data_IF_672007336864
#
_entry.id   IF_672007336864
#
_cell.length_a   1.000
_cell.length_b   1.000
_cell.length_c   1.000
_cell.angle_alpha   90.00
_cell.angle_beta   90.00
_cell.angle_gamma   90.00
#
_symmetry.space_group_name_H-M   'P 1'
#
loop_
_entity.id
_entity.type
_entity.pdbx_description
1 polymer ?
2 water ?
#
# COMPACT_ATOMS: atom_id res chain seq x y z
N UNK A 1 5.06 -5.74 -10.89
CA UNK A 1 4.64 -4.37 -11.21
C UNK A 1 5.81 -3.48 -11.52
N UNK A 2 5.59 -2.52 -12.39
CA UNK A 2 6.61 -1.52 -12.68
C UNK A 2 5.98 -0.24 -13.19
N UNK A 3 6.58 0.88 -12.79
CA UNK A 3 6.07 2.17 -13.19
C UNK A 3 6.63 2.56 -14.55
N UNK A 4 5.79 3.14 -15.37
CA UNK A 4 6.21 3.68 -16.66
C UNK A 4 6.59 5.15 -16.55
N UNK A 5 6.30 5.76 -15.39
CA UNK A 5 6.42 7.22 -15.25
C UNK A 5 7.48 7.64 -14.22
N UNK A 6 8.22 8.71 -14.54
CA UNK A 6 9.24 9.25 -13.64
C UNK A 6 8.63 9.82 -12.38
N UNK A 7 9.39 9.88 -11.28
CA UNK A 7 8.75 10.27 -10.01
C UNK A 7 9.63 10.88 -8.92
N UNK A 8 8.99 11.57 -7.98
CA UNK A 8 9.65 12.20 -6.85
C UNK A 8 9.84 11.27 -5.65
N UNK A 9 10.63 11.74 -4.67
CA UNK A 9 10.90 10.99 -3.44
C UNK A 9 9.66 10.85 -2.58
N UNK A 10 9.54 9.71 -1.89
CA UNK A 10 8.46 9.50 -0.95
C UNK A 10 8.57 10.43 0.25
N UNK A 11 7.44 11.02 0.69
CA UNK A 11 7.43 11.86 1.91
C UNK A 11 7.68 11.02 3.16
N UNK A 12 7.59 9.71 3.01
CA UNK A 12 7.85 8.77 4.08
C UNK A 12 8.92 7.79 3.62
N UNK A 13 9.95 7.55 4.43
CA UNK A 13 11.02 6.64 4.02
C UNK A 13 10.47 5.27 3.59
N UNK A 14 10.96 4.72 2.49
CA UNK A 14 10.35 3.51 1.95
C UNK A 14 10.53 2.30 2.88
N UNK A 15 11.56 2.31 3.71
CA UNK A 15 11.68 1.25 4.72
C UNK A 15 10.53 1.31 5.74
N UNK A 16 10.09 2.52 6.09
CA UNK A 16 8.92 2.68 6.97
C UNK A 16 7.62 2.26 6.27
N UNK A 17 7.46 2.64 5.01
CA UNK A 17 6.30 2.17 4.23
C UNK A 17 6.20 0.63 4.21
N UNK A 18 7.33 -0.01 3.95
CA UNK A 18 7.41 -1.48 3.96
C UNK A 18 6.95 -2.07 5.29
N UNK A 19 7.41 -1.47 6.38
CA UNK A 19 7.01 -1.94 7.70
C UNK A 19 5.52 -1.71 7.96
N UNK A 20 5.01 -0.56 7.53
CA UNK A 20 3.60 -0.22 7.71
C UNK A 20 2.73 -1.25 6.98
N UNK A 21 3.11 -1.53 5.74
CA UNK A 21 2.35 -2.44 4.89
C UNK A 21 2.44 -3.88 5.40
N UNK A 22 3.64 -4.29 5.82
CA UNK A 22 3.85 -5.66 6.27
C UNK A 22 3.08 -5.91 7.56
N UNK A 23 3.10 -4.92 8.45
CA UNK A 23 2.37 -5.01 9.73
C UNK A 23 0.87 -5.01 9.48
N UNK A 24 0.42 -4.16 8.56
CA UNK A 24 -1.02 -4.11 8.22
C UNK A 24 -1.51 -5.45 7.67
N UNK A 25 -0.76 -6.02 6.73
CA UNK A 25 -1.10 -7.33 6.15
C UNK A 25 -1.08 -8.44 7.18
N UNK A 26 -0.05 -8.43 8.01
CA UNK A 26 0.07 -9.41 9.10
C UNK A 26 -1.09 -9.36 10.09
N UNK A 27 -1.46 -8.16 10.50
CA UNK A 27 -2.60 -7.96 11.40
C UNK A 27 -3.91 -8.43 10.80
N UNK A 28 -4.09 -8.20 9.51
CA UNK A 28 -5.33 -8.58 8.83
C UNK A 28 -5.41 -10.08 8.51
N UNK A 29 -4.38 -10.63 7.86
CA UNK A 29 -4.43 -12.02 7.35
C UNK A 29 -3.33 -12.95 7.88
N UNK A 30 -2.55 -12.49 8.86
CA UNK A 30 -1.48 -13.30 9.40
C UNK A 30 -1.93 -14.61 10.03
N UNK A 31 -3.11 -14.61 10.63
CA UNK A 31 -3.62 -15.80 11.29
C UNK A 31 -4.53 -16.63 10.38
N UNK A 32 -4.74 -16.16 9.15
CA UNK A 32 -5.59 -16.86 8.20
C UNK A 32 -4.84 -18.03 7.57
N UNK A 33 -5.44 -19.20 7.57
CA UNK A 33 -4.77 -20.36 7.04
C UNK A 33 -5.10 -20.57 5.55
N UNK A 34 -6.19 -19.97 5.10
CA UNK A 34 -6.64 -20.15 3.72
C UNK A 34 -7.27 -18.87 3.18
N UNK A 35 -7.35 -18.79 1.85
CA UNK A 35 -8.11 -17.76 1.17
C UNK A 35 -9.61 -17.96 1.39
N UNK A 36 -10.31 -16.94 1.83
CA UNK A 36 -11.75 -17.08 2.02
C UNK A 36 -12.43 -15.88 1.37
N UNK A 37 -13.18 -16.15 0.30
CA UNK A 37 -13.80 -15.04 -0.41
C UNK A 37 -14.75 -14.25 0.48
N UNK A 38 -15.30 -14.89 1.52
CA UNK A 38 -16.24 -14.24 2.42
C UNK A 38 -15.57 -13.26 3.41
N UNK A 39 -14.25 -13.28 3.46
CA UNK A 39 -13.54 -12.43 4.39
C UNK A 39 -12.67 -11.38 3.68
N UNK A 40 -12.56 -11.48 2.36
CA UNK A 40 -11.63 -10.58 1.63
C UNK A 40 -11.99 -9.11 1.81
N UNK A 41 -13.28 -8.82 1.88
CA UNK A 41 -13.70 -7.43 2.04
C UNK A 41 -13.21 -6.87 3.38
N UNK A 42 -13.54 -7.57 4.47
CA UNK A 42 -13.04 -7.24 5.80
C UNK A 42 -11.53 -7.11 5.88
N UNK A 43 -10.82 -8.08 5.27
CA UNK A 43 -9.35 -8.03 5.21
C UNK A 43 -8.81 -6.78 4.50
N UNK A 44 -9.26 -6.53 3.28
CA UNK A 44 -8.84 -5.37 2.52
C UNK A 44 -9.13 -4.06 3.25
N UNK A 45 -10.32 -3.96 3.86
CA UNK A 45 -10.71 -2.76 4.61
C UNK A 45 -9.77 -2.50 5.77
N UNK A 46 -9.44 -3.55 6.50
CA UNK A 46 -8.51 -3.42 7.62
C UNK A 46 -7.12 -3.00 7.14
N UNK A 47 -6.62 -3.63 6.08
CA UNK A 47 -5.30 -3.28 5.55
C UNK A 47 -5.22 -1.80 5.13
N UNK A 48 -6.20 -1.36 4.35
CA UNK A 48 -6.21 -0.01 3.84
C UNK A 48 -6.36 1.02 4.95
N UNK A 49 -7.25 0.77 5.89
CA UNK A 49 -7.43 1.73 6.97
C UNK A 49 -6.19 1.83 7.82
N UNK A 50 -5.54 0.69 8.07
CA UNK A 50 -4.31 0.66 8.84
C UNK A 50 -3.20 1.46 8.15
N UNK A 51 -2.97 1.19 6.87
CA UNK A 51 -1.93 1.89 6.11
C UNK A 51 -2.24 3.38 6.02
N UNK A 52 -3.46 3.73 5.64
CA UNK A 52 -3.86 5.13 5.48
C UNK A 52 -3.67 5.93 6.78
N UNK A 53 -4.09 5.36 7.90
CA UNK A 53 -3.95 6.04 9.18
C UNK A 53 -2.49 6.32 9.49
N UNK A 54 -1.64 5.35 9.18
CA UNK A 54 -0.20 5.46 9.42
C UNK A 54 0.46 6.47 8.49
N UNK A 55 0.11 6.46 7.21
CA UNK A 55 0.80 7.36 6.30
C UNK A 55 0.30 8.79 6.48
N UNK A 56 -0.98 8.95 6.82
CA UNK A 56 -1.48 10.31 7.10
C UNK A 56 -0.70 10.91 8.27
N UNK A 57 -0.58 10.12 9.32
CA UNK A 57 0.06 10.56 10.56
C UNK A 57 1.51 10.96 10.33
N UNK A 58 2.24 10.10 9.63
CA UNK A 58 3.67 10.28 9.53
C UNK A 58 4.09 11.19 8.36
N UNK A 59 3.14 11.59 7.54
CA UNK A 59 3.44 12.57 6.51
C UNK A 59 3.14 13.99 6.99
N UNK A 60 2.64 14.15 8.20
CA UNK A 60 2.26 15.48 8.65
C UNK A 60 3.47 16.31 9.04
N UNK A 61 3.53 17.57 8.56
CA UNK A 61 4.60 18.48 8.98
C UNK A 61 4.62 18.57 10.50
N UNK A 62 5.81 18.70 11.09
CA UNK A 62 5.90 18.79 12.54
C UNK A 62 5.20 20.03 13.11
N UNK A 63 5.14 21.11 12.32
CA UNK A 63 4.58 22.37 12.79
C UNK A 63 3.15 22.62 12.32
N UNK A 64 2.32 23.16 13.21
CA UNK A 64 0.92 23.42 12.91
C UNK A 64 0.72 24.51 11.84
N UNK A 65 1.76 25.31 11.61
CA UNK A 65 1.66 26.38 10.63
C UNK A 65 1.76 25.86 9.19
N UNK A 66 2.05 24.56 9.03
CA UNK A 66 2.09 23.96 7.70
C UNK A 66 1.11 22.80 7.58
N UNK A 67 0.10 22.95 6.73
CA UNK A 67 -0.97 21.96 6.53
C UNK A 67 -0.44 20.74 5.76
N UNK A 68 -1.17 19.62 5.76
CA UNK A 68 -0.78 18.44 4.98
C UNK A 68 -0.37 18.83 3.56
N UNK A 69 0.75 18.33 3.07
CA UNK A 69 1.27 18.72 1.77
C UNK A 69 1.07 17.66 0.69
N UNK A 70 0.58 16.48 1.07
CA UNK A 70 0.41 15.36 0.13
C UNK A 70 -0.97 14.75 0.23
N UNK A 71 -1.56 14.43 -0.92
CA UNK A 71 -2.71 13.56 -0.98
C UNK A 71 -2.22 12.13 -1.12
N UNK A 72 -3.00 11.17 -0.63
CA UNK A 72 -2.66 9.76 -0.78
C UNK A 72 -3.82 8.95 -1.29
N UNK A 73 -3.50 7.96 -2.09
CA UNK A 73 -4.43 6.92 -2.43
C UNK A 73 -3.76 5.58 -2.12
N UNK A 74 -4.52 4.67 -1.51
CA UNK A 74 -4.01 3.36 -1.16
C UNK A 74 -4.93 2.29 -1.71
N UNK A 75 -4.37 1.39 -2.51
CA UNK A 75 -5.11 0.25 -3.04
C UNK A 75 -4.56 -1.05 -2.47
N UNK A 76 -5.46 -1.97 -2.13
CA UNK A 76 -5.06 -3.26 -1.64
C UNK A 76 -5.78 -4.31 -2.44
N UNK A 77 -5.05 -5.31 -2.91
CA UNK A 77 -5.67 -6.40 -3.66
C UNK A 77 -5.27 -7.74 -3.07
N UNK A 78 -6.27 -8.59 -2.83
CA UNK A 78 -6.03 -9.95 -2.36
C UNK A 78 -6.28 -10.91 -3.52
N UNK A 79 -5.26 -11.72 -3.82
CA UNK A 79 -5.29 -12.56 -5.01
C UNK A 79 -5.12 -14.00 -4.62
N UNK A 80 -6.13 -14.81 -4.94
CA UNK A 80 -6.08 -16.25 -4.71
C UNK A 80 -5.06 -16.89 -5.63
N UNK A 81 -4.27 -17.83 -5.10
CA UNK A 81 -3.23 -18.49 -5.88
C UNK A 81 -3.81 -19.28 -7.05
N UNK A 82 -3.10 -19.23 -8.18
CA UNK A 82 -3.50 -19.91 -9.40
C UNK A 82 -3.49 -21.41 -9.23
N UNK A 116 -0.26 -15.90 -12.07
CA UNK A 116 -0.22 -15.21 -13.35
C UNK A 116 -0.83 -13.82 -13.25
N UNK A 117 0.00 -12.84 -12.98
CA UNK A 117 -0.51 -11.49 -12.79
C UNK A 117 0.56 -10.45 -13.10
N UNK A 118 0.24 -9.51 -13.98
CA UNK A 118 1.17 -8.45 -14.31
C UNK A 118 0.49 -7.10 -14.26
N UNK A 119 1.14 -6.16 -13.60
CA UNK A 119 0.52 -4.86 -13.43
C UNK A 119 1.48 -3.78 -13.90
N UNK A 120 0.92 -2.66 -14.35
CA UNK A 120 1.73 -1.52 -14.74
C UNK A 120 1.02 -0.22 -14.40
N UNK A 121 1.79 0.84 -14.20
CA UNK A 121 1.22 2.14 -13.86
C UNK A 121 1.90 3.25 -14.66
N UNK A 122 1.08 4.15 -15.20
CA UNK A 122 1.56 5.33 -15.88
C UNK A 122 0.90 6.54 -15.23
N UNK A 123 1.41 7.73 -15.50
CA UNK A 123 0.84 8.90 -14.85
C UNK A 123 1.06 10.20 -15.61
N UNK A 124 0.22 11.17 -15.29
CA UNK A 124 0.32 12.53 -15.77
C UNK A 124 0.35 13.34 -14.50
N UNK A 125 1.56 13.57 -13.97
CA UNK A 125 1.66 14.23 -12.66
C UNK A 125 2.93 15.06 -12.57
N UNK A 126 3.30 15.43 -11.34
CA UNK A 126 4.52 16.22 -11.14
C UNK A 126 5.67 15.27 -10.84
N UNK A 127 6.57 15.10 -11.81
CA UNK A 127 7.63 14.11 -11.69
C UNK A 127 8.65 14.46 -10.60
N UNK A 128 8.65 15.70 -10.13
CA UNK A 128 9.57 16.09 -9.06
C UNK A 128 9.07 15.72 -7.67
N UNK A 129 7.76 15.55 -7.52
CA UNK A 129 7.17 15.41 -6.19
C UNK A 129 6.25 14.21 -6.00
N UNK A 130 5.63 13.73 -7.08
CA UNK A 130 4.60 12.70 -6.97
C UNK A 130 5.18 11.31 -7.24
N UNK A 131 4.55 10.26 -6.73
CA UNK A 131 5.08 8.94 -6.99
C UNK A 131 4.23 7.82 -6.45
N UNK A 132 4.76 6.62 -6.62
CA UNK A 132 4.07 5.43 -6.17
C UNK A 132 5.04 4.46 -5.57
N UNK A 133 4.52 3.55 -4.76
CA UNK A 133 5.31 2.51 -4.13
C UNK A 133 4.41 1.28 -4.01
N UNK A 134 4.98 0.12 -4.27
CA UNK A 134 4.18 -1.11 -4.25
C UNK A 134 4.80 -2.13 -3.33
N UNK A 135 3.96 -3.02 -2.81
CA UNK A 135 4.40 -4.01 -1.85
C UNK A 135 3.68 -5.31 -2.12
N UNK A 136 4.40 -6.42 -2.10
CA UNK A 136 3.77 -7.73 -2.17
C UNK A 136 4.00 -8.50 -0.88
N UNK A 137 2.92 -8.94 -0.26
CA UNK A 137 2.97 -9.78 0.92
C UNK A 137 2.82 -11.22 0.43
N UNK A 138 3.91 -11.96 0.32
CA UNK A 138 3.82 -13.28 -0.29
C UNK A 138 3.30 -14.29 0.71
N UNK A 139 2.21 -14.96 0.31
CA UNK A 139 1.66 -16.03 1.13
C UNK A 139 2.43 -17.30 0.88
N UNK A 140 2.60 -18.11 1.92
CA UNK A 140 3.27 -19.39 1.77
C UNK A 140 2.41 -20.37 0.97
N UNK A 141 2.90 -21.59 0.83
CA UNK A 141 2.17 -22.65 0.14
C UNK A 141 0.74 -22.80 0.62
N UNK A 142 0.57 -23.05 1.91
CA UNK A 142 -0.74 -23.36 2.47
C UNK A 142 -1.69 -22.16 2.50
N UNK A 143 -1.13 -20.96 2.45
CA UNK A 143 -1.93 -19.73 2.49
C UNK A 143 -2.94 -19.66 1.35
N UNK A 144 -2.47 -19.84 0.13
CA UNK A 144 -3.34 -19.83 -1.04
C UNK A 144 -3.76 -18.45 -1.50
N UNK A 145 -3.02 -17.42 -1.09
CA UNK A 145 -3.31 -16.07 -1.53
C UNK A 145 -2.12 -15.13 -1.36
N UNK A 146 -2.07 -14.13 -2.23
CA UNK A 146 -1.11 -13.06 -2.07
C UNK A 146 -1.86 -11.76 -1.80
N UNK A 147 -1.17 -10.84 -1.14
CA UNK A 147 -1.65 -9.48 -0.95
C UNK A 147 -0.71 -8.52 -1.66
N UNK A 148 -1.27 -7.68 -2.52
CA UNK A 148 -0.51 -6.63 -3.18
C UNK A 148 -1.05 -5.27 -2.76
N UNK A 149 -0.14 -4.38 -2.34
CA UNK A 149 -0.49 -3.04 -1.87
C UNK A 149 0.18 -2.01 -2.77
N UNK A 150 -0.54 -0.94 -3.09
CA UNK A 150 0.08 0.17 -3.80
C UNK A 150 -0.35 1.49 -3.18
N UNK A 151 0.61 2.37 -3.03
CA UNK A 151 0.41 3.68 -2.44
C UNK A 151 0.85 4.71 -3.46
N UNK A 152 -0.01 5.70 -3.70
CA UNK A 152 0.30 6.84 -4.55
C UNK A 152 0.35 8.08 -3.66
N UNK A 153 1.37 8.93 -3.83
CA UNK A 153 1.36 10.24 -3.18
C UNK A 153 1.40 11.35 -4.21
N UNK A 154 0.65 12.41 -3.94
CA UNK A 154 0.49 13.52 -4.86
C UNK A 154 0.67 14.81 -4.09
N UNK A 155 1.68 15.60 -4.46
CA UNK A 155 1.99 16.84 -3.75
C UNK A 155 0.88 17.86 -3.95
N UNK A 156 0.60 18.57 -2.86
CA UNK A 156 -0.31 19.71 -2.80
C UNK A 156 -1.74 19.29 -3.12
#
# INVERSE_FOLDING_TARGET
>A
HHSMAAQGPSPIPTNRLKQIAADACNDAIGSAEFYDHAKTEQWNHQIINTILKAVIAESQPSDSTTPPQFKFAVNSTIVQHLVPSSKLNKPAGGADDKPASTATSTDGKPHVGRRGMHSATGAFWNDKTDGMWTYKHEGDESKGMDVVVMLIWIAV
#
